data_IF_830883716509
#
_entry.id   IF_830883716509
#
_cell.length_a   1.000
_cell.length_b   1.000
_cell.length_c   1.000
_cell.angle_alpha   90.00
_cell.angle_beta   90.00
_cell.angle_gamma   90.00
#
_symmetry.space_group_name_H-M   'P 1'
#
loop_
_entity.id
_entity.type
_entity.pdbx_description
1 polymer ?
#
# COMPACT_ATOMS: atom_id res chain seq x y z
N UNK A 1 -12.18 -21.29 -17.41
CA UNK A 1 -12.26 -21.38 -15.84
C UNK A 1 -11.61 -22.20 -15.18
N UNK A 2 -10.62 -22.07 -13.82
CA UNK A 2 -9.48 -22.66 -13.46
C UNK A 2 -9.93 -24.05 -13.15
N UNK A 3 -9.37 -25.19 -13.49
CA UNK A 3 -9.17 -26.78 -13.59
C UNK A 3 -8.98 -26.95 -11.45
N UNK A 4 -8.22 -26.23 -10.71
CA UNK A 4 -7.77 -26.10 -10.21
C UNK A 4 -8.06 -25.07 -8.86
N UNK A 5 -8.63 -25.33 -7.69
CA UNK A 5 -9.26 -24.32 -6.81
C UNK A 5 -10.26 -22.83 -7.64
N UNK A 6 -11.53 -23.52 -8.41
CA UNK A 6 -12.02 -22.65 -9.48
C UNK A 6 -12.53 -21.34 -8.01
N UNK A 7 -13.04 -21.41 -6.75
CA UNK A 7 -13.60 -20.91 -5.81
C UNK A 7 -12.54 -20.24 -5.18
N UNK A 8 -11.18 -20.05 -5.52
CA UNK A 8 -10.08 -19.07 -4.68
C UNK A 8 -10.63 -17.91 -4.66
N UNK A 9 -10.64 -17.31 -3.84
CA UNK A 9 -11.50 -16.12 -2.99
C UNK A 9 -10.29 -15.29 -2.74
N UNK A 10 -9.12 -15.84 -1.69
CA UNK A 10 -8.28 -15.41 -0.57
C UNK A 10 -7.08 -15.85 -0.93
N UNK A 11 -5.64 -15.29 -0.96
CA UNK A 11 -4.63 -15.89 -1.25
C UNK A 11 -3.77 -15.11 -0.10
N UNK A 12 -2.70 -15.70 0.52
CA UNK A 12 -1.90 -14.97 1.46
C UNK A 12 -0.41 -15.75 1.56
N UNK A 13 -0.02 -15.50 1.27
CA UNK A 13 2.05 -15.72 1.18
C UNK A 13 2.88 -15.03 1.52
N UNK A 14 2.50 -15.34 3.35
CA UNK A 14 3.50 -14.47 4.21
C UNK A 14 4.74 -15.15 4.82
N UNK A 15 5.62 -13.94 5.26
CA UNK A 15 7.03 -15.17 5.48
C UNK A 15 7.56 -15.90 4.47
N UNK A 16 7.20 -16.30 3.02
CA UNK A 16 7.87 -17.26 2.45
C UNK A 16 8.77 -16.68 1.58
N UNK A 17 10.46 -17.59 1.77
CA UNK A 17 10.55 -17.32 0.55
C UNK A 17 10.59 -17.81 -0.84
N UNK A 18 10.43 -17.00 -1.55
CA UNK A 18 10.81 -17.21 -3.16
C UNK A 18 11.11 -16.42 -3.95
N UNK A 19 12.16 -16.84 -4.85
CA UNK A 19 12.49 -15.80 -5.56
C UNK A 19 11.91 -15.62 -6.88
N UNK A 20 10.92 -16.72 -7.30
CA UNK A 20 9.70 -16.09 -8.37
C UNK A 20 8.17 -16.29 -7.96
N UNK A 21 7.18 -15.89 -8.32
CA UNK A 21 5.73 -16.26 -7.79
C UNK A 21 5.72 -18.17 -7.95
N UNK A 22 5.26 -19.09 -7.29
CA UNK A 22 4.82 -20.81 -7.70
C UNK A 22 4.17 -20.55 -8.82
N UNK A 23 4.71 -21.38 -10.15
CA UNK A 23 4.08 -21.91 -11.07
C UNK A 23 2.70 -22.03 -11.09
N UNK A 24 1.92 -22.74 -9.95
CA UNK A 24 0.61 -23.09 -9.89
C UNK A 24 0.06 -21.91 -9.41
N UNK A 25 0.31 -20.28 -9.49
CA UNK A 25 -0.42 -19.15 -9.50
C UNK A 25 -0.34 -18.06 -10.47
N UNK A 26 0.17 -19.36 -11.62
CA UNK A 26 0.66 -18.46 -13.24
C UNK A 26 -0.18 -18.97 -14.47
N UNK A 27 -1.01 -20.18 -13.85
CA UNK A 27 -1.92 -20.68 -15.15
C UNK A 27 -2.78 -19.75 -16.07
N UNK A 28 -2.52 -19.71 -17.01
CA UNK A 28 -4.24 -18.79 -17.97
C UNK A 28 -5.63 -19.39 -17.81
N UNK A 29 -5.60 -20.19 -16.65
CA UNK A 29 -7.29 -20.50 -16.36
C UNK A 29 -7.41 -20.34 -15.26
N UNK A 30 -6.40 -19.68 -14.24
CA UNK A 30 -6.50 -19.34 -12.80
C UNK A 30 -7.64 -18.73 -12.17
N UNK A 31 -8.15 -18.55 -11.09
CA UNK A 31 -9.36 -18.64 -10.32
C UNK A 31 -9.89 -16.91 -10.76
N UNK A 32 -10.25 -16.63 -11.54
CA UNK A 32 -11.47 -15.63 -12.32
C UNK A 32 -11.92 -14.99 -10.70
N UNK A 33 -12.71 -15.94 -9.81
CA UNK A 33 -13.23 -15.58 -8.15
C UNK A 33 -12.08 -14.90 -7.48
N UNK A 34 -10.58 -14.99 -7.63
CA UNK A 34 -9.63 -14.20 -6.49
C UNK A 34 -9.86 -13.06 -6.17
N UNK A 35 -10.21 -12.64 -5.05
CA UNK A 35 -10.29 -10.53 -4.58
C UNK A 35 -9.72 -10.29 -3.91
N UNK A 36 -8.71 -11.10 -2.86
CA UNK A 36 -7.98 -10.30 -1.97
C UNK A 36 -6.70 -11.43 -2.41
N UNK A 37 -5.43 -10.87 -2.62
CA UNK A 37 -4.06 -11.24 -2.29
C UNK A 37 -3.01 -10.62 -1.79
N UNK A 38 -2.58 -11.14 -0.66
CA UNK A 38 -1.25 -10.41 0.03
C UNK A 38 -0.12 -11.29 -0.29
N UNK A 39 0.81 -10.79 -0.12
CA UNK A 39 2.33 -11.36 -0.27
C UNK A 39 3.07 -10.10 0.78
N UNK A 40 3.77 -10.87 1.73
CA UNK A 40 4.29 -10.01 2.81
C UNK A 40 4.94 -10.78 3.51
N UNK A 41 6.11 -10.21 3.59
CA UNK A 41 7.78 -10.23 3.88
C UNK A 41 8.13 -11.80 3.16
N UNK A 42 8.45 -11.29 2.13
CA UNK A 42 8.93 -12.12 0.88
C UNK A 42 9.91 -11.94 0.31
N UNK A 43 10.78 -12.22 0.21
CA UNK A 43 12.25 -11.84 -1.14
C UNK A 43 12.31 -11.92 -2.37
N UNK A 44 10.55 -11.74 -2.52
CA UNK A 44 10.33 -11.29 -4.20
C UNK A 44 10.47 -10.31 -4.70
N UNK A 45 11.48 -10.14 -5.72
CA UNK A 45 12.04 -8.94 -5.90
C UNK A 45 11.11 -7.87 -7.45
N UNK A 46 10.54 -9.30 -8.03
CA UNK A 46 9.46 -8.45 -9.11
C UNK A 46 8.27 -9.72 -8.87
N UNK A 47 6.84 -9.21 -9.59
CA UNK A 47 6.02 -9.93 -10.05
C UNK A 47 6.10 -9.76 -12.08
N UNK A 48 5.17 -11.50 -11.89
CA UNK A 48 5.36 -11.31 -13.61
C UNK A 48 4.54 -10.13 -14.65
N UNK A 49 5.24 -9.32 -15.46
CA UNK A 49 4.56 -8.50 -15.99
C UNK A 49 3.14 -8.82 -16.78
N UNK A 50 3.13 -10.06 -17.23
CA UNK A 50 1.97 -10.23 -17.72
C UNK A 50 0.50 -10.93 -16.63
N UNK A 51 0.59 -10.24 -15.23
CA UNK A 51 0.27 -10.94 -14.59
C UNK A 51 -1.30 -10.71 -14.23
N UNK A 52 -1.91 -9.25 -14.92
CA UNK A 52 -3.29 -8.87 -15.18
C UNK A 52 -4.12 -9.48 -16.39
N UNK A 53 -3.22 -10.69 -16.70
CA UNK A 53 -3.90 -11.63 -17.62
C UNK A 53 -4.20 -12.46 -17.09
N UNK A 54 -3.66 -12.94 -15.68
CA UNK A 54 -4.06 -14.46 -15.13
C UNK A 54 -4.69 -14.05 -14.01
N UNK A 55 -4.38 -12.95 -13.57
CA UNK A 55 -5.20 -12.60 -12.38
C UNK A 55 -6.54 -11.66 -12.34
N UNK A 56 -7.77 -11.78 -11.96
CA UNK A 56 -8.44 -10.80 -11.74
C UNK A 56 -8.50 -9.46 -11.45
N UNK A 57 -8.91 -8.06 -11.96
CA UNK A 57 -8.89 -6.81 -11.82
C UNK A 57 -10.09 -6.48 -10.60
N UNK A 58 -9.59 -5.54 -10.29
CA UNK A 58 -10.55 -4.80 -9.25
C UNK A 58 -10.25 -5.64 -7.80
N UNK A 59 -8.91 -6.25 -7.36
CA UNK A 59 -8.88 -7.11 -6.24
C UNK A 59 -8.30 -5.82 -5.16
N UNK A 60 -8.36 -6.52 -3.86
CA UNK A 60 -7.29 -5.93 -2.74
C UNK A 60 -6.18 -6.81 -3.02
N UNK A 61 -4.83 -5.64 -2.84
CA UNK A 61 -3.84 -6.19 -3.70
C UNK A 61 -2.85 -5.64 -2.69
N UNK A 62 -2.02 -6.77 -2.41
CA UNK A 62 -1.37 -5.93 -0.89
C UNK A 62 0.39 -7.01 -1.44
N UNK A 63 0.97 -6.25 -1.61
CA UNK A 63 2.70 -6.26 -1.41
C UNK A 63 3.36 -5.78 -0.61
N UNK A 64 3.61 -6.31 0.40
CA UNK A 64 4.59 -5.45 1.54
C UNK A 64 5.89 -6.01 1.95
N UNK A 65 6.82 -5.80 2.33
CA UNK A 65 8.06 -6.09 2.33
C UNK A 65 8.52 -7.21 1.69
N UNK A 66 8.15 -7.22 0.21
CA UNK A 66 8.46 -8.29 -1.00
C UNK A 66 10.17 -7.49 -1.56
N UNK A 67 10.50 -6.76 -1.13
CA UNK A 67 11.95 -6.73 -1.72
C UNK A 67 11.90 -5.59 -3.01
N UNK A 68 10.61 -5.36 -3.08
CA UNK A 68 10.31 -4.29 -4.91
C UNK A 68 11.43 -3.32 -4.85
N UNK A 69 12.74 -3.38 -5.53
CA UNK A 69 13.17 -1.90 -5.60
C UNK A 69 12.89 -1.11 -6.55
N UNK A 70 11.69 -1.52 -7.61
CA UNK A 70 11.14 -0.70 -8.59
C UNK A 70 9.60 -0.78 -8.51
N UNK A 71 8.66 0.34 -8.48
CA UNK A 71 7.20 0.29 -8.73
C UNK A 71 7.21 -0.77 -9.24
N UNK A 72 5.90 -1.88 -9.00
CA UNK A 72 5.11 -2.79 -9.74
C UNK A 72 4.11 -2.52 -10.57
N UNK A 73 4.77 -2.09 -12.05
CA UNK A 73 3.79 -1.55 -13.11
C UNK A 73 2.61 -2.12 -13.58
N UNK A 74 2.59 -3.72 -13.61
CA UNK A 74 1.38 -4.75 -13.31
C UNK A 74 0.52 -4.37 -12.84
N UNK A 75 0.86 -3.64 -11.78
CA UNK A 75 -0.56 -3.33 -10.80
C UNK A 75 -1.12 -2.36 -11.50
N UNK A 76 -0.99 -1.46 -12.38
CA UNK A 76 -1.54 -0.25 -12.90
C UNK A 76 -2.79 -0.79 -13.74
N UNK A 77 -2.35 -2.12 -14.50
CA UNK A 77 -3.36 -3.04 -15.23
C UNK A 77 -4.01 -4.10 -14.65
N UNK A 78 -3.43 -3.98 -13.56
CA UNK A 78 -5.00 -4.78 -12.55
C UNK A 78 -5.93 -4.01 -12.27
N UNK A 79 -5.97 -2.85 -11.72
CA UNK A 79 -6.85 -1.68 -11.36
C UNK A 79 -7.66 -2.07 -10.32
N UNK A 80 -6.51 -2.57 -9.10
CA UNK A 80 -7.02 -2.41 -8.15
C UNK A 80 -8.41 -1.96 -7.68
N UNK A 81 -9.11 -2.28 -6.23
CA UNK A 81 -9.86 -1.77 -5.78
C UNK A 81 -9.42 -1.05 -4.26
N UNK A 82 -7.96 -1.90 -3.63
CA UNK A 82 -7.25 -1.49 -2.35
C UNK A 82 -6.14 -1.76 -2.83
N UNK A 83 -5.05 -1.26 -2.82
CA UNK A 83 -4.20 -1.44 -3.20
C UNK A 83 -2.78 -0.97 -1.51
N UNK A 84 -1.57 -1.89 -1.06
CA UNK A 84 -0.86 -1.85 -0.28
C UNK A 84 0.46 -1.98 -1.24
N UNK A 85 1.30 -0.99 -1.21
CA UNK A 85 2.35 -1.65 -1.54
C UNK A 85 3.77 -1.23 -0.44
N UNK A 86 3.65 -1.73 0.71
CA UNK A 86 4.11 -1.11 1.99
C UNK A 86 5.74 -1.62 2.29
N UNK A 87 6.90 -0.90 2.82
CA UNK A 87 8.01 -1.28 3.17
C UNK A 87 8.34 -1.96 2.34
N UNK A 88 8.46 -1.42 0.69
CA UNK A 88 9.72 -1.93 0.06
C UNK A 88 10.74 -0.39 -0.41
N UNK A 89 11.61 -0.69 -1.24
CA UNK A 89 12.18 0.37 -1.55
C UNK A 89 12.31 1.46 -2.36
N UNK A 90 11.19 1.58 -3.05
CA UNK A 90 11.25 2.10 -4.60
C UNK A 90 11.00 3.70 -3.80
N UNK A 91 11.68 4.42 -5.29
CA UNK A 91 11.59 6.07 -4.82
C UNK A 91 10.86 6.65 -5.23
N UNK A 92 10.11 5.87 -6.46
CA UNK A 92 9.32 6.81 -7.25
C UNK A 92 7.93 5.82 -7.75
N UNK A 93 6.48 6.47 -7.66
CA UNK A 93 5.31 6.45 -7.99
C UNK A 93 5.11 7.05 -9.42
N UNK A 94 4.69 5.89 -10.60
CA UNK A 94 3.90 6.54 -11.61
C UNK A 94 2.62 7.18 -11.51
N UNK A 95 2.95 8.70 -12.45
CA UNK A 95 1.63 9.75 -12.36
C UNK A 95 0.27 8.80 -12.67
N UNK A 96 0.68 7.71 -13.33
CA UNK A 96 -0.63 7.10 -13.50
C UNK A 96 -1.60 6.30 -12.36
N UNK A 97 -0.86 5.98 -11.52
CA UNK A 97 -1.35 4.92 -10.62
C UNK A 97 -2.29 6.16 -9.82
N UNK A 98 -2.19 7.80 -9.94
CA UNK A 98 -2.87 8.62 -9.44
C UNK A 98 -3.89 9.57 -10.33
N UNK A 99 -3.53 9.47 -11.34
CA UNK A 99 -4.19 9.61 -12.39
C UNK A 99 -5.52 8.80 -12.93
N UNK A 100 -5.26 7.50 -12.79
CA UNK A 100 -6.08 6.98 -13.94
C UNK A 100 -6.49 5.76 -13.02
N UNK A 101 -6.40 5.95 -11.35
CA UNK A 101 -6.86 5.21 -10.74
C UNK A 101 -8.24 5.50 -9.64
N UNK A 102 -9.04 4.70 -9.74
CA UNK A 102 -10.11 5.10 -8.53
C UNK A 102 -9.84 3.94 -7.18
N UNK A 103 -8.96 4.47 -6.22
CA UNK A 103 -8.83 3.19 -5.11
C UNK A 103 -9.15 4.02 -3.53
N UNK A 104 -10.18 2.77 -3.39
CA UNK A 104 -10.33 3.03 -1.89
C UNK A 104 -9.33 3.49 -0.68
N UNK A 105 -7.66 2.57 -0.80
CA UNK A 105 -7.38 2.84 0.12
C UNK A 105 -5.88 2.83 -0.82
N UNK A 106 -5.17 3.76 -0.27
CA UNK A 106 -3.31 3.53 -0.86
C UNK A 106 -2.33 3.53 -0.06
N UNK A 107 -1.48 2.35 0.53
CA UNK A 107 -0.80 2.62 1.23
C UNK A 107 1.03 2.68 0.61
N UNK A 108 1.68 3.22 0.87
CA UNK A 108 2.71 3.53 0.46
C UNK A 108 4.31 3.62 1.61
N UNK A 109 3.59 3.04 2.62
CA UNK A 109 4.29 3.59 3.75
C UNK A 109 5.66 2.92 3.85
N UNK A 110 6.60 3.36 4.47
CA UNK A 110 7.87 2.89 5.15
C UNK A 110 9.01 2.86 3.64
N UNK A 111 8.07 3.23 2.34
CA UNK A 111 8.82 3.19 1.14
C UNK A 111 10.06 4.74 0.92
N UNK A 112 11.42 4.80 -0.09
CA UNK A 112 11.95 5.63 0.24
C UNK A 112 11.53 7.27 -0.84
N UNK A 113 10.27 7.58 -0.83
CA UNK A 113 9.55 8.19 -1.63
C UNK A 113 9.73 9.97 -1.09
N UNK A 114 9.87 10.49 -2.18
CA UNK A 114 10.80 11.76 -1.34
C UNK A 114 9.54 12.86 -2.20
N UNK A 115 9.21 12.39 -3.29
CA UNK A 115 7.38 13.09 -3.96
C UNK A 115 6.98 12.72 -5.12
N UNK A 116 5.81 13.11 -5.15
CA UNK A 116 4.90 12.48 -6.76
C UNK A 116 4.93 13.73 -7.29
N UNK A 117 4.67 13.38 -8.65
CA UNK A 117 4.83 14.17 -9.66
C UNK A 117 3.62 14.94 -9.35
N UNK A 118 3.99 16.72 -9.75
CA UNK A 118 3.18 17.74 -9.35
C UNK A 118 2.23 18.28 -10.45
N UNK A 119 2.48 17.01 -11.68
CA UNK A 119 1.68 17.46 -12.98
C UNK A 119 0.15 16.60 -13.19
N UNK A 120 -0.55 16.08 -12.35
CA UNK A 120 -1.29 15.38 -12.54
C UNK A 120 -2.34 16.23 -13.17
N UNK A 121 -3.09 15.91 -14.36
CA UNK A 121 -4.55 16.40 -14.84
C UNK A 121 -5.88 16.78 -13.58
N UNK A 122 -5.57 16.02 -12.93
CA UNK A 122 -6.69 16.21 -11.81
C UNK A 122 -6.27 14.99 -10.28
N UNK A 123 -6.89 15.72 -9.18
CA UNK A 123 -6.22 15.14 -8.27
C UNK A 123 -7.05 13.71 -8.25
N UNK A 124 -5.93 13.01 -7.46
CA UNK A 124 -6.03 11.37 -6.98
C UNK A 124 -7.45 11.08 -6.65
N UNK A 125 -8.52 9.89 -7.21
CA UNK A 125 -9.76 9.27 -6.65
C UNK A 125 -8.94 8.41 -5.43
N UNK A 126 -8.90 9.29 -4.37
CA UNK A 126 -8.54 8.16 -2.95
C UNK A 126 -8.80 8.46 -2.26
N UNK A 127 -9.87 7.71 -1.37
CA UNK A 127 -10.19 7.59 -0.11
C UNK A 127 -9.09 8.06 1.38
N UNK A 128 -8.78 6.71 1.42
CA UNK A 128 -7.08 7.01 1.73
C UNK A 128 -5.68 6.31 1.48
N UNK A 129 -4.95 7.76 1.73
CA UNK A 129 -3.52 7.73 1.26
C UNK A 129 -2.74 7.70 2.64
N UNK A 130 -2.01 6.66 3.04
CA UNK A 130 -1.04 6.31 3.85
C UNK A 130 0.76 6.57 3.04
N UNK A 131 1.55 7.41 4.09
CA UNK A 131 2.77 7.46 3.28
C UNK A 131 3.76 7.95 4.87
N UNK A 132 3.31 7.08 5.66
CA UNK A 132 3.94 6.88 6.90
C UNK A 132 5.35 6.58 6.33
N UNK A 133 6.19 7.40 7.26
CA UNK A 133 7.86 6.91 6.91
C UNK A 133 8.37 7.08 5.53
N UNK A 134 7.69 7.58 5.01
CA UNK A 134 8.58 8.07 3.85
C UNK A 134 9.49 9.77 3.61
N UNK A 135 9.97 9.23 2.83
CA UNK A 135 10.85 11.23 2.57
C UNK A 135 10.08 12.33 2.13
N UNK A 136 9.34 12.17 2.03
CA UNK A 136 8.33 13.46 1.89
C UNK A 136 8.50 14.73 2.14
N UNK A 137 8.67 15.82 1.63
CA UNK A 137 8.89 16.98 2.46
C UNK A 137 8.38 18.27 2.43
N UNK A 138 7.41 18.09 1.78
CA UNK A 138 6.32 18.82 1.48
C UNK A 138 4.83 18.40 0.95
N UNK A 139 4.04 19.53 0.98
CA UNK A 139 2.33 18.88 0.52
C UNK A 139 2.79 19.00 -0.59
N UNK A 140 1.95 17.88 -1.57
CA UNK A 140 1.91 17.93 -3.12
C UNK A 140 0.92 19.35 -3.69
N UNK A 141 1.03 19.98 -4.79
CA UNK A 141 0.44 20.99 -5.11
C UNK A 141 -0.70 20.77 -4.95
N UNK A 142 -1.52 19.58 -5.94
CA UNK A 142 -2.89 18.98 -5.49
C UNK A 142 -3.69 18.31 -4.27
N UNK A 143 -2.89 18.24 -2.82
CA UNK A 143 -3.41 18.04 -1.74
C UNK A 143 -3.84 19.25 -1.47
N UNK A 144 -4.96 20.06 -1.70
CA UNK A 144 -5.45 21.09 -1.39
C UNK A 144 -6.78 20.95 -0.32
N UNK A 145 -7.12 22.31 0.11
CA UNK A 145 -8.53 21.86 1.08
C UNK A 145 -9.51 20.81 0.59
N UNK A 146 -9.87 21.48 -0.89
CA UNK A 146 -10.77 20.54 -1.39
C UNK A 146 -10.70 18.90 -1.43
N UNK A 147 -9.31 18.68 -1.31
CA UNK A 147 -8.96 17.25 -2.20
C UNK A 147 -8.87 16.73 -0.35
N UNK A 148 -8.24 17.50 0.68
CA UNK A 148 -8.10 17.04 2.11
C UNK A 148 -9.24 16.81 3.05
N UNK A 149 -10.37 17.24 2.00
CA UNK A 149 -11.83 17.28 2.65
C UNK A 149 -12.59 16.04 2.35
N UNK A 150 -11.85 15.57 1.12
CA UNK A 150 -12.28 14.24 1.05
C UNK A 150 -11.47 13.27 0.99
N UNK A 151 -10.18 13.12 1.46
CA UNK A 151 -9.36 12.11 1.48
C UNK A 151 -8.82 12.24 2.86
N UNK A 152 -8.38 11.18 3.60
CA UNK A 152 -7.52 11.03 4.93
C UNK A 152 -6.34 10.77 3.91
N UNK A 153 -5.63 11.79 4.69
CA UNK A 153 -4.02 11.11 4.37
C UNK A 153 -2.92 11.86 5.49
N UNK A 154 -2.12 10.29 5.82
CA UNK A 154 -1.08 10.46 6.83
C UNK A 154 0.01 10.37 6.60
N UNK A 155 0.84 10.91 7.19
CA UNK A 155 2.13 10.85 6.47
C UNK A 155 2.88 11.42 7.91
N UNK A 156 2.44 10.47 8.76
CA UNK A 156 3.40 10.32 10.46
C UNK A 156 4.87 9.70 9.60
N UNK A 157 5.93 10.09 10.96
CA UNK A 157 7.09 10.21 10.59
C UNK A 157 7.69 10.10 9.17
N UNK A 158 7.27 11.33 8.42
CA UNK A 158 7.84 11.93 7.28
C UNK A 158 8.66 13.19 7.64
N UNK A 159 9.70 14.05 6.86
CA UNK A 159 9.88 14.78 7.14
C UNK A 159 9.18 16.29 7.10
N UNK A 160 7.84 16.16 6.29
CA UNK A 160 6.90 16.69 6.11
C UNK A 160 5.86 17.06 7.48
N UNK A 161 5.57 16.02 8.07
CA UNK A 161 4.82 16.38 9.11
C UNK A 161 5.76 16.56 10.23
N UNK A 162 7.21 16.57 10.33
CA UNK A 162 8.10 17.16 11.56
C UNK A 162 8.08 18.52 11.38
N UNK A 163 7.76 19.12 9.92
CA UNK A 163 7.78 20.53 9.91
C UNK A 163 6.26 21.15 10.29
N UNK A 164 5.61 20.59 9.92
CA UNK A 164 3.93 20.87 10.38
C UNK A 164 4.51 21.08 12.21
N UNK A 165 4.44 19.51 12.50
CA UNK A 165 4.56 19.97 13.96
C UNK A 165 5.20 21.12 14.68
N UNK A 166 6.95 20.99 14.39
CA UNK A 166 7.80 22.23 14.74
C UNK A 166 6.68 23.87 14.32
N UNK A 167 6.02 23.41 12.76
CA UNK A 167 5.24 25.24 12.62
C UNK A 167 4.43 25.30 13.75
N UNK A 168 3.39 24.11 14.09
CA UNK A 168 2.58 24.13 15.01
C UNK A 168 1.18 23.80 14.29
N UNK A 169 1.11 23.68 12.90
CA UNK A 169 0.49 23.65 11.98
C UNK A 169 -0.23 22.12 11.90
N UNK A 170 0.58 21.21 12.80
CA UNK A 170 -0.19 19.54 13.07
C UNK A 170 0.27 19.36 14.25
N UNK A 171 -0.07 18.32 15.21
CA UNK A 171 0.29 17.55 16.72
C UNK A 171 0.37 16.21 15.96
N UNK A 172 0.77 15.50 17.14
CA UNK A 172 1.81 14.46 16.96
C UNK A 172 1.01 13.39 18.81
N UNK A 173 -0.07 14.28 18.96
CA UNK A 173 -0.53 13.90 20.28
C UNK A 173 -2.10 12.94 20.27
N UNK A 174 -1.88 11.65 20.51
CA UNK A 174 -3.48 10.95 20.79
C UNK A 174 -4.21 10.32 19.49
N UNK A 175 -4.85 8.87 19.31
CA UNK A 175 -5.75 8.91 17.91
C UNK A 175 -6.29 10.28 17.97
N UNK A 176 -6.67 11.04 16.81
CA UNK A 176 -7.64 11.62 16.41
C UNK A 176 -9.04 10.50 15.99
N UNK A 177 -9.95 10.68 16.52
CA UNK A 177 -10.94 9.94 15.85
C UNK A 177 -11.40 9.53 14.46
N UNK A 178 -11.43 9.01 13.49
CA UNK A 178 -11.19 9.08 12.20
C UNK A 178 -12.34 9.83 11.49
N UNK A 179 -13.59 10.22 12.56
CA UNK A 179 -14.31 11.15 12.34
C UNK A 179 -14.03 12.57 12.27
N UNK A 180 -13.85 13.26 11.46
CA UNK A 180 -13.64 14.89 11.32
C UNK A 180 -11.83 14.81 11.03
N UNK A 181 -11.22 14.13 10.42
CA UNK A 181 -10.00 13.69 10.00
C UNK A 181 -10.10 15.03 8.34
N UNK A 182 -9.38 16.52 9.05
CA UNK A 182 -9.45 17.22 7.95
C UNK A 182 -7.67 17.54 7.35
N UNK A 183 -7.26 17.14 6.34
CA UNK A 183 -6.04 17.79 6.40
C UNK A 183 -5.10 16.43 6.37
N UNK A 184 -3.82 16.73 6.58
CA UNK A 184 -2.84 15.69 6.84
C UNK A 184 -2.73 15.19 8.35
N UNK A 185 -2.91 14.25 8.16
CA UNK A 185 -2.50 13.79 9.59
C UNK A 185 -1.09 13.08 9.89
N UNK A 186 -0.97 13.62 11.51
CA UNK A 186 1.07 13.60 11.43
C UNK A 186 0.93 12.47 12.76
N UNK A 187 -0.19 11.75 13.21
CA UNK A 187 -0.29 11.26 14.45
C UNK A 187 0.16 10.00 13.49
N UNK A 188 0.94 9.07 14.01
CA UNK A 188 1.32 7.73 14.08
C UNK A 188 0.13 6.54 14.75
N UNK A 189 -1.19 6.70 13.74
CA UNK A 189 -2.14 5.63 14.76
C UNK A 189 -1.34 4.17 13.93
N UNK A 190 -0.52 3.44 15.37
CA UNK A 190 0.28 2.26 15.07
C UNK A 190 -1.21 1.24 14.79
N UNK A 191 -1.52 0.77 13.87
CA UNK A 191 -2.59 -0.47 13.70
C UNK A 191 -1.37 -1.81 14.46
N UNK A 192 -1.85 -1.46 15.47
CA UNK A 192 -1.11 -2.18 16.72
C UNK A 192 0.87 -2.31 16.80
N UNK A 193 1.28 -2.92 17.92
CA UNK A 193 2.27 -3.13 18.24
C UNK A 193 3.32 -2.06 17.94
N UNK A 194 3.39 -0.84 17.12
CA UNK A 194 4.49 -0.01 16.51
C UNK A 194 4.83 -0.11 15.39
N UNK A 195 4.20 -1.56 14.34
CA UNK A 195 4.62 -1.45 13.06
C UNK A 195 4.06 -1.19 11.62
N UNK A 196 4.70 -1.13 10.85
CA UNK A 196 3.71 -0.43 9.69
C UNK A 196 3.31 -1.01 8.39
N UNK A 197 3.25 -2.55 8.42
CA UNK A 197 3.09 -3.94 7.64
C UNK A 197 1.50 -3.08 7.73
N UNK A 198 0.48 -3.26 7.22
CA UNK A 198 -1.01 -3.22 7.45
C UNK A 198 -1.56 -4.47 7.59
N UNK A 199 -1.00 -5.88 6.60
CA UNK A 199 -1.07 -7.12 6.93
C UNK A 199 -0.55 -7.53 8.65
N UNK A 200 -1.34 -7.96 9.76
CA UNK A 200 -0.97 -8.21 11.07
C UNK A 200 0.02 -9.25 11.66
N UNK A 201 0.88 -9.11 10.71
CA UNK A 201 1.89 -10.31 10.57
C UNK A 201 2.55 -9.97 11.90
N UNK A 202 3.24 -8.76 12.47
CA UNK A 202 3.67 -8.71 13.89
C UNK A 202 3.00 -8.48 15.15
N UNK A 203 1.68 -9.02 14.78
CA UNK A 203 0.50 -9.59 15.37
C UNK A 203 0.90 -10.94 15.88
N UNK A 204 0.97 -11.61 15.15
CA UNK A 204 1.30 -13.39 14.85
C UNK A 204 1.98 -13.81 16.01
N UNK A 205 2.48 -12.91 16.46
CA UNK A 205 3.76 -13.39 17.89
C UNK A 205 2.62 -13.51 18.94
N UNK A 206 2.26 -12.89 19.02
CA UNK A 206 0.94 -12.62 19.95
C UNK A 206 -0.20 -13.80 19.89
N UNK A 207 -1.05 -14.19 18.43
CA UNK A 207 -1.80 -14.80 18.35
C UNK A 207 -1.19 -16.65 18.18
N UNK A 208 0.08 -16.46 17.86
CA UNK A 208 0.56 -17.74 17.67
C UNK A 208 2.35 -17.67 18.16
N UNK A 209 2.85 -17.75 19.67
CA UNK A 209 3.60 -17.18 20.06
C UNK A 209 4.89 -18.59 20.04
N UNK A 210 4.84 -19.48 18.92
CA UNK A 210 5.51 -20.62 18.52
C UNK A 210 6.37 -20.34 17.02
N UNK A 211 5.31 -19.07 16.18
CA UNK A 211 6.01 -18.59 15.12
C UNK A 211 7.23 -17.08 16.20
N UNK A 212 7.93 -17.72 14.95
CA UNK A 212 9.40 -16.56 15.05
C UNK A 212 9.79 -15.74 13.48
N UNK A 213 9.56 -14.67 13.89
CA UNK A 213 10.03 -13.49 12.73
C UNK A 213 11.89 -14.28 12.38
N UNK A 214 11.70 -14.94 11.41
CA UNK A 214 13.42 -15.59 11.02
C UNK A 214 13.98 -13.89 10.08
#
# INVERSE_FOLDING_TARGET
MSRDHPLLRFLFLVDVKMQELPHGLLPPDFSQTLHDLELSRTNLAKVPDHLDTVWPKGMFVEFEECAFEDFPLVVLRMEPQDLTLGLNDFTTVPAELLENLSLRLLLLDGNSIQSFSSKLKQPPAVAWFDLIGTDITKLLEWMDDAYLASTVVIAANTPLCSKLIAAGEADDVGPRALIGLQGVDCLHASVGNGTMNWCPIDDEVLLNPSYTLE
#
